data_IF_201037619812
#
_entry.id   IF_201037619812
#
_cell.length_a   1.000
_cell.length_b   1.000
_cell.length_c   1.000
_cell.angle_alpha   90.00
_cell.angle_beta   90.00
_cell.angle_gamma   90.00
#
_symmetry.space_group_name_H-M   'P 1'
#
loop_
_entity.id
_entity.type
_entity.pdbx_description
1 polymer ?
#
# COMPACT_ATOMS: atom_id res chain seq x y z
N UNK A 1 5.44 -21.69 -1.45
CA UNK A 1 4.33 -22.41 -2.15
C UNK A 1 2.72 -21.84 -2.00
N UNK A 2 2.76 -20.32 -1.79
CA UNK A 2 1.89 -19.55 -0.87
C UNK A 2 1.12 -19.20 -2.48
N UNK A 3 1.41 -18.14 -2.95
CA UNK A 3 0.47 -17.97 -4.79
C UNK A 3 -0.43 -18.92 -5.18
N UNK A 4 -0.03 -19.89 -5.47
CA UNK A 4 -0.37 -21.29 -6.37
C UNK A 4 -1.47 -21.19 -5.07
N UNK A 5 -1.42 -21.62 -3.86
CA UNK A 5 -2.13 -22.24 -2.86
C UNK A 5 -3.58 -21.66 -2.94
N UNK A 6 -3.67 -20.07 -2.90
CA UNK A 6 -4.65 -18.82 -3.12
C UNK A 6 -5.09 -18.88 -4.28
N UNK A 7 -4.53 -19.53 -5.48
CA UNK A 7 -4.59 -19.61 -6.90
C UNK A 7 -4.18 -17.74 -7.68
N UNK A 8 -3.19 -17.73 -6.98
CA UNK A 8 -2.80 -16.23 -7.42
C UNK A 8 -1.44 -16.34 -8.21
N UNK A 9 -2.13 -15.94 -9.39
CA UNK A 9 -0.42 -15.59 -10.35
C UNK A 9 0.48 -15.00 -10.05
N UNK A 10 1.69 -15.19 -9.43
CA UNK A 10 2.31 -14.73 -9.08
C UNK A 10 2.97 -13.60 -9.29
N UNK A 11 3.19 -13.23 -11.30
CA UNK A 11 3.53 -11.89 -11.78
C UNK A 11 2.40 -10.88 -11.43
N UNK A 12 1.42 -11.57 -11.33
CA UNK A 12 0.05 -9.99 -10.80
C UNK A 12 0.29 -9.94 -9.21
N UNK A 13 1.07 -10.12 -8.34
CA UNK A 13 1.46 -9.69 -7.45
C UNK A 13 1.38 -8.27 -6.90
N UNK A 14 2.48 -7.64 -8.21
CA UNK A 14 2.15 -5.82 -7.92
C UNK A 14 1.00 -5.67 -7.71
N UNK A 15 0.46 -5.72 -9.46
CA UNK A 15 -0.87 -5.42 -9.32
C UNK A 15 -2.02 -5.37 -8.34
N UNK A 16 -2.21 -6.53 -8.09
CA UNK A 16 -3.15 -7.05 -6.94
C UNK A 16 -2.71 -6.36 -5.73
N UNK A 17 -1.34 -6.23 -5.13
CA UNK A 17 -0.92 -5.57 -4.18
C UNK A 17 -1.88 -3.96 -4.09
N UNK A 18 -1.37 -3.25 -5.21
CA UNK A 18 -2.08 -1.62 -5.54
C UNK A 18 -3.28 -1.94 -5.38
N UNK A 19 -4.36 -2.79 -5.89
CA UNK A 19 -5.47 -2.98 -5.96
C UNK A 19 -6.14 -3.17 -4.44
N UNK A 20 -5.51 -4.12 -3.88
CA UNK A 20 -5.91 -4.44 -2.44
C UNK A 20 -5.70 -3.29 -1.49
N UNK A 21 -5.13 -3.16 -1.79
CA UNK A 21 -4.29 -1.37 -0.47
C UNK A 21 -5.68 -0.30 -1.26
N UNK A 22 -5.98 0.03 -1.83
CA UNK A 22 -7.37 0.72 -2.44
C UNK A 22 -8.33 0.36 -2.19
N UNK A 23 -8.55 -0.96 -2.28
CA UNK A 23 -9.79 -1.84 -1.72
C UNK A 23 -9.70 -1.36 -0.46
N UNK A 24 -9.19 -1.88 0.18
CA UNK A 24 -9.04 -1.59 1.97
C UNK A 24 -8.87 -0.21 2.29
N UNK A 25 -8.09 0.46 2.13
CA UNK A 25 -8.62 2.24 1.92
C UNK A 25 -9.93 2.69 1.96
N UNK A 26 -10.81 2.05 0.99
CA UNK A 26 -12.42 2.84 0.32
C UNK A 26 -13.05 1.77 1.30
N UNK A 27 -12.65 0.42 2.05
CA UNK A 27 -13.74 0.07 2.81
C UNK A 27 -13.57 0.09 4.33
N UNK A 28 -12.19 0.76 4.75
CA UNK A 28 -12.05 2.11 5.70
C UNK A 28 -12.58 3.23 5.80
N UNK A 29 -12.84 4.47 4.81
CA UNK A 29 -13.22 5.58 4.79
C UNK A 29 -15.05 5.79 4.35
N UNK A 30 -15.27 4.86 3.45
CA UNK A 30 -16.48 4.81 2.87
C UNK A 30 -17.73 4.22 3.60
N UNK A 31 -18.79 4.50 3.82
CA UNK A 31 -19.87 3.65 4.31
C UNK A 31 -21.32 3.67 3.88
N UNK A 32 -21.25 2.20 3.34
CA UNK A 32 -22.57 1.88 2.07
C UNK A 32 -22.15 2.21 0.64
N UNK A 33 -20.66 2.39 0.19
CA UNK A 33 -20.50 2.58 -1.03
C UNK A 33 -19.53 1.53 -1.87
N UNK A 34 -20.43 1.43 -3.26
CA UNK A 34 -19.79 -0.08 -4.15
C UNK A 34 -18.28 0.43 -4.13
N UNK A 35 -17.60 -0.95 -3.87
CA UNK A 35 -16.13 -1.13 -4.03
C UNK A 35 -16.05 -2.41 -5.10
N UNK A 36 -15.43 -2.18 -5.78
CA UNK A 36 -15.38 -3.09 -7.24
C UNK A 36 -13.34 -3.34 -7.26
N UNK A 37 -13.00 -4.47 -7.18
CA UNK A 37 -11.88 -4.58 -7.78
C UNK A 37 -11.75 -6.31 -8.84
N UNK A 38 -10.50 -6.95 -9.36
CA UNK A 38 -10.61 -7.48 -10.41
C UNK A 38 -10.80 -8.76 -9.85
N UNK A 39 -11.05 -9.44 -8.96
CA UNK A 39 -11.87 -10.60 -7.88
C UNK A 39 -13.04 -10.62 -7.61
N UNK A 40 -13.50 -9.27 -7.25
CA UNK A 40 -14.88 -9.00 -6.34
C UNK A 40 -15.37 -7.52 -6.47
N UNK A 41 -16.68 -7.59 -5.65
CA UNK A 41 -16.59 -6.71 -5.52
C UNK A 41 -18.09 -6.52 -4.18
N UNK A 42 -18.11 -5.22 -3.02
CA UNK A 42 -18.79 -4.95 -1.91
C UNK A 42 -19.85 -4.16 -2.42
N UNK A 43 -21.27 -4.71 -2.67
CA UNK A 43 -22.50 -3.91 -2.71
C UNK A 43 -23.17 -4.20 -1.90
N UNK A 44 -24.16 -3.00 -1.38
CA UNK A 44 -25.18 -2.87 -0.45
C UNK A 44 -24.74 -3.46 0.94
N UNK A 45 -23.42 -3.10 1.08
CA UNK A 45 -23.09 -4.13 2.58
C UNK A 45 -22.19 -2.99 3.33
N UNK A 46 -21.67 -3.20 4.26
CA UNK A 46 -20.39 -2.24 4.41
C UNK A 46 -19.64 -2.92 5.66
N UNK A 47 -18.28 -2.42 5.47
CA UNK A 47 -17.46 -2.99 6.55
C UNK A 47 -17.55 -2.54 7.79
N UNK A 48 -17.79 -3.53 9.19
CA UNK A 48 -17.49 -3.17 10.71
C UNK A 48 -16.93 -3.76 11.40
N UNK A 49 -16.15 -3.62 12.56
CA UNK A 49 -16.07 -1.72 12.91
C UNK A 49 -15.42 -1.08 11.71
N UNK A 50 -15.82 0.13 11.74
CA UNK A 50 -14.59 1.54 10.84
C UNK A 50 -13.70 1.76 12.26
N UNK A 51 -12.79 2.12 11.84
CA UNK A 51 -11.82 2.85 12.45
C UNK A 51 -12.06 3.64 12.78
N UNK A 52 -11.17 4.01 14.68
CA UNK A 52 -11.89 5.20 15.17
C UNK A 52 -10.43 6.58 14.82
N UNK A 53 -9.78 6.17 13.94
CA UNK A 53 -8.86 7.23 13.14
C UNK A 53 -9.13 7.94 11.80
N UNK A 54 -9.17 8.72 11.23
CA UNK A 54 -9.31 8.89 9.62
C UNK A 54 -8.84 7.83 9.12
N UNK A 55 -7.67 7.25 9.15
CA UNK A 55 -7.00 6.38 8.60
C UNK A 55 -6.24 5.30 9.55
N UNK A 56 -5.67 4.20 8.84
CA UNK A 56 -5.10 2.99 9.31
C UNK A 56 -3.80 3.49 8.19
N UNK A 57 -2.59 3.61 9.03
CA UNK A 57 -1.36 4.05 8.30
C UNK A 57 -1.07 3.03 8.02
N UNK A 58 0.05 2.59 6.47
CA UNK A 58 0.30 1.90 5.82
C UNK A 58 1.38 2.07 5.90
N UNK A 59 2.33 0.85 5.66
CA UNK A 59 3.50 0.91 5.64
C UNK A 59 4.12 -0.24 4.59
N UNK A 60 4.96 0.50 3.62
CA UNK A 60 5.00 -0.83 2.51
C UNK A 60 6.71 -1.53 3.56
N UNK A 61 6.32 -3.00 2.98
CA UNK A 61 8.16 -3.80 3.20
C UNK A 61 8.74 -4.24 1.94
N UNK A 62 9.97 -3.92 2.29
CA UNK A 62 10.63 -3.75 0.86
C UNK A 62 10.07 -3.43 -0.31
N UNK A 63 10.14 -3.52 -1.72
CA UNK A 63 9.17 -2.67 -2.42
C UNK A 63 8.05 -3.08 -2.82
N UNK A 64 7.67 -4.37 -1.99
CA UNK A 64 6.36 -4.51 -2.33
C UNK A 64 5.84 -5.03 -4.16
N UNK A 65 6.84 -4.99 -4.98
CA UNK A 65 6.98 -4.60 -6.44
C UNK A 65 6.22 -3.21 -7.41
N UNK A 66 6.38 -2.42 -6.29
CA UNK A 66 5.94 -1.07 -6.31
C UNK A 66 7.28 -0.03 -6.53
N UNK A 67 7.29 0.78 -7.31
CA UNK A 67 8.50 1.78 -7.59
C UNK A 67 8.39 2.97 -6.12
N UNK A 68 9.31 3.31 -6.39
CA UNK A 68 9.46 4.17 -4.89
C UNK A 68 9.04 5.42 -5.24
N UNK A 69 8.46 5.98 -5.98
CA UNK A 69 7.29 7.30 -6.09
C UNK A 69 5.99 7.12 -6.09
N UNK A 70 5.29 5.33 -5.85
CA UNK A 70 4.93 4.70 -5.68
C UNK A 70 4.21 4.57 -4.48
N UNK A 71 5.31 4.13 -3.83
CA UNK A 71 5.68 4.05 -2.27
C UNK A 71 5.30 5.31 -1.63
N UNK A 72 6.07 6.63 -2.07
CA UNK A 72 6.27 7.58 -1.93
C UNK A 72 5.09 8.74 -1.77
N UNK A 73 4.14 8.60 -2.65
CA UNK A 73 3.03 8.99 -3.11
C UNK A 73 1.80 8.20 -2.27
N UNK A 74 1.98 6.75 -1.68
CA UNK A 74 0.51 6.06 -1.25
C UNK A 74 0.60 5.48 -0.37
N UNK A 75 1.95 5.65 0.47
CA UNK A 75 2.36 4.53 1.66
C UNK A 75 2.71 6.03 2.90
N UNK A 76 2.24 5.54 4.06
CA UNK A 76 3.31 6.34 5.45
C UNK A 76 4.33 6.20 5.57
N UNK A 77 4.78 5.00 5.42
CA UNK A 77 5.97 4.44 5.22
C UNK A 77 6.96 3.72 4.83
N UNK A 78 8.15 3.50 4.55
CA UNK A 78 8.84 2.65 4.14
C UNK A 78 9.80 1.63 5.04
N UNK A 79 9.17 0.13 5.45
CA UNK A 79 10.25 -0.36 6.39
C UNK A 79 11.04 -1.32 5.39
N UNK A 80 12.29 -1.08 5.24
CA UNK A 80 13.58 -1.32 4.23
C UNK A 80 14.28 -2.85 5.16
N UNK A 81 14.83 -3.67 5.02
CA UNK A 81 15.86 -4.82 5.38
C UNK A 81 17.19 -4.05 5.41
N UNK A 82 17.60 -4.14 6.78
CA UNK A 82 18.81 -3.66 7.14
C UNK A 82 19.95 -3.37 6.46
N UNK A 83 20.58 -2.42 6.08
CA UNK A 83 21.97 -2.33 5.20
C UNK A 83 23.30 -1.55 6.26
N UNK A 84 23.87 -1.61 5.60
CA UNK A 84 25.56 -1.25 6.96
C UNK A 84 24.95 0.61 6.72
N UNK A 85 25.68 1.34 7.53
CA UNK A 85 24.31 2.64 7.83
C UNK A 85 24.85 3.88 7.41
N UNK A 86 25.82 3.97 6.60
CA UNK A 86 26.36 4.72 5.35
C UNK A 86 25.26 4.20 4.28
N UNK A 87 25.17 3.04 3.69
CA UNK A 87 23.73 2.82 2.35
C UNK A 87 22.76 3.07 2.90
N UNK A 88 22.41 2.80 4.25
CA UNK A 88 21.13 2.69 4.78
C UNK A 88 20.50 4.85 4.86
N UNK A 89 22.11 5.20 5.33
CA UNK A 89 21.30 6.72 5.03
C UNK A 89 21.07 7.87 3.86
N UNK A 90 21.71 7.13 2.25
CA UNK A 90 21.13 7.31 0.94
C UNK A 90 20.03 6.79 0.69
N UNK A 91 19.79 5.53 1.36
CA UNK A 91 18.33 5.02 0.74
C UNK A 91 17.43 6.01 1.65
N UNK A 92 17.52 6.67 2.59
CA UNK A 92 16.29 7.22 3.75
C UNK A 92 16.59 8.85 3.23
N UNK A 93 17.41 8.96 2.51
CA UNK A 93 17.62 10.44 1.49
C UNK A 93 17.05 10.50 0.24
N UNK A 94 17.15 8.93 -0.43
CA UNK A 94 16.68 9.25 -1.68
C UNK A 94 14.69 8.86 -1.20
N UNK A 95 14.54 8.23 -0.31
CA UNK A 95 13.14 8.13 -0.02
C UNK A 95 12.63 9.35 0.29
N UNK A 96 12.86 10.60 1.69
CA UNK A 96 12.74 11.68 1.53
C UNK A 96 12.74 12.44 0.21
N UNK A 97 13.31 12.39 -0.52
CA UNK A 97 13.23 13.19 -1.88
C UNK A 97 12.33 12.97 -2.92
N UNK A 98 11.97 11.38 -2.61
CA UNK A 98 10.96 10.95 -3.76
C UNK A 98 9.97 11.45 -3.10
N UNK A 99 9.73 10.90 -1.54
CA UNK A 99 8.21 12.00 -0.82
C UNK A 99 8.02 13.47 -0.75
N UNK A 100 9.19 14.13 -1.12
CA UNK A 100 8.57 15.16 -1.21
C UNK A 100 8.10 15.91 -2.68
N UNK A 101 9.27 15.41 -3.58
CA UNK A 101 8.59 15.77 -5.04
C UNK A 101 7.09 14.72 -5.40
N UNK A 102 7.03 14.11 -4.75
CA UNK A 102 5.78 13.55 -4.93
C UNK A 102 4.01 13.87 -4.05
N UNK A 103 4.54 14.34 -2.97
CA UNK A 103 3.52 14.77 -1.72
C UNK A 103 3.49 16.40 -1.79
N UNK A 104 4.73 16.88 -1.67
CA UNK A 104 5.06 17.92 -1.49
C UNK A 104 5.59 18.12 0.39
N UNK A 105 6.00 19.77 0.20
CA UNK A 105 6.25 20.01 1.85
C UNK A 105 5.05 20.14 2.45
N UNK A 106 5.10 18.92 3.77
CA UNK A 106 4.72 18.82 5.01
C UNK A 106 4.53 20.77 5.55
#
# INVERSE_FOLDING_TARGET
>A
MEFPAFNVDPEKRGEIFREHCEVIRQAHRTRFAPIRWSDGELLSADLIPKPTTWEIPLFVTGHSRQSLDWIARESHGWINSPRPPKMQRLIVEDWREEVMKQCGAA
#
